data_IF_610375288593
#
_entry.id   IF_610375288593
#
_cell.length_a   1.000
_cell.length_b   1.000
_cell.length_c   1.000
_cell.angle_alpha   90.00
_cell.angle_beta   90.00
_cell.angle_gamma   90.00
#
_symmetry.space_group_name_H-M   'P 1'
#
loop_
_entity.id
_entity.type
_entity.pdbx_description
1 polymer ?
#
# COMPACT_ATOMS: atom_id res chain seq x y z
N UNK A 1 4.93 37.69 6.39
CA UNK A 1 5.30 37.06 7.75
C UNK A 1 4.50 35.76 7.30
N UNK A 2 5.25 34.95 7.77
CA UNK A 2 4.45 33.64 7.87
C UNK A 2 3.08 33.48 8.99
N UNK A 3 2.10 33.35 9.25
CA UNK A 3 1.07 33.43 9.99
C UNK A 3 1.44 32.25 11.22
N UNK A 4 1.49 32.48 12.55
CA UNK A 4 1.82 32.10 13.37
C UNK A 4 1.26 30.70 14.23
N UNK A 5 0.40 30.39 13.35
CA UNK A 5 0.00 28.84 13.52
C UNK A 5 0.41 28.15 11.74
N UNK A 6 1.27 28.55 11.22
CA UNK A 6 1.09 27.68 9.97
C UNK A 6 2.10 26.52 10.06
N UNK A 7 1.28 25.37 9.90
CA UNK A 7 2.15 23.72 9.33
C UNK A 7 3.39 24.00 8.63
N UNK A 8 3.45 24.57 7.63
CA UNK A 8 4.87 24.52 6.67
C UNK A 8 5.22 25.97 7.04
N UNK A 9 6.79 25.98 6.93
CA UNK A 9 7.16 27.57 6.81
C UNK A 9 8.58 27.34 6.28
N UNK A 10 8.60 28.65 4.93
CA UNK A 10 9.98 28.67 4.02
C UNK A 10 11.10 28.95 4.81
N UNK A 11 12.09 28.26 4.44
CA UNK A 11 13.80 28.80 4.36
C UNK A 11 14.22 29.31 3.72
N UNK A 12 14.34 30.56 3.65
CA UNK A 12 14.93 31.17 2.37
C UNK A 12 16.60 30.68 2.42
N UNK A 13 17.70 30.73 0.96
CA UNK A 13 18.63 30.33 0.29
C UNK A 13 19.83 31.76 1.70
N UNK A 14 20.85 30.76 2.29
CA UNK A 14 21.41 31.57 2.85
C UNK A 14 21.21 31.71 4.39
N UNK A 15 19.68 32.11 4.58
CA UNK A 15 18.79 31.88 6.01
C UNK A 15 18.53 30.80 7.14
N UNK A 16 18.11 31.24 7.98
CA UNK A 16 17.88 30.12 8.99
C UNK A 16 16.41 30.65 9.53
N UNK A 17 15.59 29.72 10.44
CA UNK A 17 13.86 30.03 10.73
C UNK A 17 14.15 29.66 12.12
N UNK A 18 13.26 30.18 13.47
CA UNK A 18 13.56 29.39 14.24
C UNK A 18 11.86 28.88 14.60
N UNK A 19 11.47 28.00 14.86
CA UNK A 19 10.28 27.28 15.18
C UNK A 19 10.25 26.90 16.83
N UNK A 20 9.32 27.14 17.16
CA UNK A 20 8.46 26.71 18.27
C UNK A 20 7.20 25.95 18.68
N UNK A 21 7.38 25.18 19.09
CA UNK A 21 6.29 23.74 18.80
C UNK A 21 6.29 23.72 20.09
N UNK A 22 4.69 23.09 20.73
CA UNK A 22 3.94 22.65 21.84
C UNK A 22 4.51 20.79 21.27
N UNK A 23 4.82 19.38 22.19
CA UNK A 23 4.62 18.71 21.98
C UNK A 23 3.77 17.99 22.74
N UNK A 24 2.69 18.12 22.97
CA UNK A 24 1.30 17.88 24.03
C UNK A 24 0.52 16.28 22.93
N UNK A 25 0.97 16.19 21.83
CA UNK A 25 0.37 14.81 21.17
C UNK A 25 1.57 13.57 21.23
N UNK A 26 1.03 12.74 21.49
CA UNK A 26 1.98 11.45 21.67
C UNK A 26 1.67 10.92 20.25
N UNK A 27 2.77 10.21 20.57
CA UNK A 27 2.94 9.50 18.65
C UNK A 27 4.32 9.64 17.97
N UNK A 28 3.99 9.45 16.65
CA UNK A 28 5.37 9.61 15.51
C UNK A 28 4.94 10.42 15.05
N UNK A 29 5.10 11.75 14.68
CA UNK A 29 5.38 12.95 13.42
C UNK A 29 6.36 12.89 12.62
N UNK A 30 6.31 13.03 11.36
CA UNK A 30 7.02 13.46 10.33
C UNK A 30 7.20 14.71 10.25
N UNK A 31 8.54 15.24 10.05
CA UNK A 31 9.11 16.37 9.75
C UNK A 31 10.07 16.20 8.76
N UNK A 32 9.36 17.07 7.44
CA UNK A 32 9.84 16.75 6.29
C UNK A 32 9.65 18.49 5.31
N UNK A 33 10.60 18.53 4.39
CA UNK A 33 10.35 19.54 3.17
C UNK A 33 9.21 18.60 2.18
N UNK A 34 8.45 19.94 1.98
CA UNK A 34 7.12 20.01 0.89
C UNK A 34 7.85 19.87 -0.49
N UNK A 35 9.35 19.95 -0.47
CA UNK A 35 9.51 19.63 -2.00
C UNK A 35 9.45 18.01 -2.27
N UNK A 36 8.67 17.50 -2.88
CA UNK A 36 8.45 15.97 -3.73
C UNK A 36 10.33 15.56 -3.60
N UNK A 37 11.10 16.01 -4.12
CA UNK A 37 12.01 15.72 -4.84
C UNK A 37 13.08 15.03 -3.54
N UNK A 38 13.01 16.47 -3.14
CA UNK A 38 14.29 16.46 -1.99
C UNK A 38 13.72 15.69 -0.59
N UNK A 39 12.05 15.22 -0.56
CA UNK A 39 11.55 14.33 0.53
C UNK A 39 11.81 12.43 -0.09
N UNK A 40 11.39 12.67 -1.53
CA UNK A 40 12.04 11.32 -2.24
C UNK A 40 13.56 10.80 -1.85
N UNK A 41 14.42 12.06 -2.05
CA UNK A 41 16.12 12.30 -1.44
C UNK A 41 16.15 11.86 -0.06
N UNK A 42 15.12 11.73 0.82
CA UNK A 42 15.55 11.59 2.40
C UNK A 42 15.54 13.04 2.90
N UNK A 43 15.26 13.69 2.64
CA UNK A 43 14.77 15.03 3.21
C UNK A 43 14.04 15.50 4.54
N UNK A 44 13.85 14.54 5.54
CA UNK A 44 13.14 14.16 6.26
C UNK A 44 13.81 13.88 7.64
N UNK A 45 12.44 13.58 8.71
CA UNK A 45 13.34 13.44 10.22
C UNK A 45 11.86 12.75 10.64
N UNK A 46 12.27 11.80 12.00
CA UNK A 46 10.99 11.24 12.45
C UNK A 46 11.41 11.57 14.17
N UNK A 47 9.94 12.24 14.75
CA UNK A 47 10.22 12.68 16.03
C UNK A 47 8.71 11.66 16.61
N UNK A 48 9.66 11.20 17.86
CA UNK A 48 8.67 9.96 18.91
C UNK A 48 8.38 10.98 20.19
N UNK A 49 7.35 11.35 20.53
CA UNK A 49 6.90 11.82 21.66
C UNK A 49 5.94 10.79 22.18
N UNK A 50 6.50 10.59 23.42
CA UNK A 50 6.55 9.62 24.58
C UNK A 50 5.89 9.85 25.88
N UNK A 51 4.85 8.95 26.05
CA UNK A 51 3.89 9.29 27.20
C UNK A 51 4.66 8.55 28.48
N UNK A 52 5.73 8.63 29.53
CA UNK A 52 6.06 7.83 30.04
C UNK A 52 4.57 7.53 31.43
N UNK A 53 3.42 7.78 31.47
CA UNK A 53 2.09 7.12 32.14
C UNK A 53 1.51 6.93 31.61
N UNK A 54 0.88 5.59 31.53
CA UNK A 54 -0.61 4.90 31.38
C UNK A 54 -1.52 5.24 31.90
N UNK A 55 -2.06 6.82 30.83
CA UNK A 55 -3.11 7.65 31.46
C UNK A 55 -4.04 7.66 29.76
N UNK A 56 -5.39 8.49 29.88
CA UNK A 56 -6.26 8.64 28.97
C UNK A 56 -5.17 9.45 27.62
N UNK A 57 -3.97 9.89 27.70
CA UNK A 57 -3.26 10.62 26.60
C UNK A 57 -2.14 9.60 25.99
N UNK A 58 -2.09 8.54 26.26
CA UNK A 58 -1.49 7.29 25.66
C UNK A 58 -1.58 6.80 23.98
N UNK A 59 -1.00 6.87 23.35
CA UNK A 59 -0.56 6.35 22.17
C UNK A 59 -2.12 5.83 21.68
N UNK A 60 -3.00 5.86 21.03
CA UNK A 60 -3.90 4.57 20.54
C UNK A 60 -3.74 3.48 19.97
N UNK A 61 -4.23 2.29 20.35
CA UNK A 61 -3.59 1.30 19.77
C UNK A 61 -3.98 0.99 18.01
N UNK A 62 -2.95 0.51 17.50
CA UNK A 62 -2.67 -0.04 16.12
C UNK A 62 -4.24 -0.32 15.90
N UNK A 63 -4.91 0.00 14.50
CA UNK A 63 -6.17 -0.28 14.10
C UNK A 63 -6.07 -1.86 13.39
N UNK A 64 -7.37 -2.15 13.67
CA UNK A 64 -7.51 -3.79 12.80
C UNK A 64 -6.91 -4.16 11.45
N UNK A 65 -6.90 -2.75 10.70
CA UNK A 65 -6.66 -2.80 9.39
C UNK A 65 -5.11 -2.26 9.13
N UNK A 66 -4.30 -2.46 10.25
CA UNK A 66 -3.11 -1.65 10.38
C UNK A 66 -1.98 -2.92 9.42
N UNK A 67 -1.63 -2.56 8.26
CA UNK A 67 -0.93 -3.50 7.35
C UNK A 67 0.47 -3.64 8.51
N UNK A 68 1.15 -4.95 8.30
CA UNK A 68 2.29 -5.17 9.01
C UNK A 68 3.83 -5.72 7.91
N UNK A 69 4.47 -5.31 7.66
CA UNK A 69 5.45 -5.43 7.42
C UNK A 69 7.06 -5.96 7.60
N UNK A 70 7.74 -6.47 6.87
CA UNK A 70 9.29 -6.64 7.42
C UNK A 70 9.10 -7.80 8.54
N UNK A 71 9.51 -8.17 9.54
CA UNK A 71 10.02 -8.69 10.73
C UNK A 71 8.18 -8.95 10.92
N UNK A 72 7.89 -8.03 11.20
CA UNK A 72 6.02 -7.95 11.67
C UNK A 72 4.85 -8.57 11.13
N UNK A 73 5.16 -9.33 9.66
CA UNK A 73 4.40 -9.98 8.99
C UNK A 73 3.29 -10.93 9.36
N UNK A 74 4.29 -11.68 10.42
CA UNK A 74 3.36 -12.87 11.38
C UNK A 74 2.30 -11.76 12.38
N UNK A 75 2.52 -11.30 12.52
CA UNK A 75 0.85 -10.15 13.23
C UNK A 75 -0.03 -9.75 12.11
N UNK A 76 0.27 -9.94 10.77
CA UNK A 76 -0.68 -9.58 10.06
C UNK A 76 -2.14 -10.23 9.90
N UNK A 77 -3.15 -9.43 10.19
CA UNK A 77 -4.44 -9.90 10.63
C UNK A 77 -5.48 -9.78 8.68
N UNK A 78 -6.25 -10.64 8.68
CA UNK A 78 -6.95 -11.10 7.55
C UNK A 78 -7.79 -9.45 7.32
N UNK A 79 -7.04 -8.97 5.62
CA UNK A 79 -7.53 -8.12 5.58
C UNK A 79 -8.73 -7.76 4.76
N UNK A 80 -9.87 -7.35 5.13
CA UNK A 80 -11.25 -6.72 3.81
C UNK A 80 -10.78 -6.22 2.76
N UNK A 81 -10.66 -6.82 1.23
CA UNK A 81 -10.46 -6.08 0.08
C UNK A 81 -11.14 -4.61 -0.16
N UNK A 82 -10.99 -3.81 0.03
CA UNK A 82 -11.52 -2.33 -0.56
C UNK A 82 -12.14 -2.78 -2.33
N UNK A 83 -11.83 -3.66 -2.66
CA UNK A 83 -12.54 -3.67 -4.34
C UNK A 83 -12.75 -6.06 -4.35
N UNK A 84 -13.90 -5.68 -4.38
CA UNK A 84 -14.80 -6.93 -4.46
C UNK A 84 -15.37 -6.47 -5.68
N UNK A 85 -14.96 -5.94 -6.57
CA UNK A 85 -15.25 -6.53 -8.04
C UNK A 85 -15.14 -7.80 -8.28
N UNK A 86 -16.30 -8.70 -8.20
CA UNK A 86 -16.10 -9.63 -8.18
C UNK A 86 -15.84 -10.23 -9.80
N UNK A 87 -14.69 -10.50 -10.41
CA UNK A 87 -15.07 -10.81 -11.15
C UNK A 87 -15.57 -12.25 -11.14
N UNK A 88 -16.49 -12.84 -11.53
CA UNK A 88 -17.09 -14.00 -12.18
C UNK A 88 -16.09 -14.56 -13.15
N UNK A 89 -14.86 -14.74 -13.11
CA UNK A 89 -14.90 -15.77 -14.05
C UNK A 89 -15.62 -16.38 -14.18
N UNK A 90 -16.97 -16.45 -14.87
CA UNK A 90 -17.91 -17.22 -15.70
C UNK A 90 -17.32 -18.60 -15.92
N UNK A 91 -17.56 -19.65 -15.08
CA UNK A 91 -17.26 -20.83 -15.65
C UNK A 91 -17.37 -21.50 -17.25
N UNK A 92 -18.03 -20.74 -17.70
CA UNK A 92 -18.68 -20.83 -18.98
C UNK A 92 -17.70 -20.82 -20.12
N UNK A 93 -17.30 -19.43 -19.63
CA UNK A 93 -15.95 -19.20 -20.88
C UNK A 93 -14.54 -20.06 -20.62
N UNK A 94 -14.28 -20.99 -19.42
CA UNK A 94 -12.91 -21.62 -19.28
C UNK A 94 -13.36 -23.23 -19.98
N UNK A 95 -14.82 -23.55 -19.38
CA UNK A 95 -14.95 -24.66 -20.43
C UNK A 95 -15.30 -24.62 -21.62
N UNK A 96 -15.87 -23.76 -22.47
CA UNK A 96 -16.02 -23.27 -23.72
C UNK A 96 -14.16 -23.42 -24.44
N UNK A 97 -13.46 -22.86 -23.74
CA UNK A 97 -12.36 -22.79 -23.90
C UNK A 97 -11.39 -24.48 -24.13
N UNK A 98 -11.68 -24.64 -23.43
CA UNK A 98 -10.98 -26.24 -23.08
C UNK A 98 -11.62 -27.53 -24.40
N UNK A 99 -12.75 -27.00 -24.38
CA UNK A 99 -14.00 -27.96 -25.55
C UNK A 99 -12.88 -27.67 -26.53
N UNK A 100 -13.26 -26.64 -26.98
CA UNK A 100 -12.85 -25.75 -28.49
C UNK A 100 -10.78 -26.46 -28.69
N UNK A 101 -9.87 -26.06 -27.64
CA UNK A 101 -9.00 -26.79 -27.68
C UNK A 101 -8.78 -27.96 -28.07
N UNK A 102 -9.46 -29.28 -27.38
CA UNK A 102 -10.01 -30.39 -27.68
C UNK A 102 -9.94 -31.18 -28.74
N UNK A 103 -11.59 -30.07 -29.45
CA UNK A 103 -11.83 -30.58 -30.78
C UNK A 103 -10.82 -30.47 -31.41
N UNK A 104 -10.37 -29.02 -31.50
CA UNK A 104 -9.00 -28.37 -32.73
C UNK A 104 -7.96 -29.42 -32.37
N UNK A 105 -7.85 -30.16 -31.40
CA UNK A 105 -6.80 -31.25 -31.31
C UNK A 105 -6.72 -32.79 -31.91
N UNK A 106 -8.58 -32.65 -31.34
CA UNK A 106 -8.85 -34.46 -31.91
C UNK A 106 -8.93 -34.11 -34.19
N UNK A 107 -9.42 -32.96 -34.51
CA UNK A 107 -9.43 -32.65 -35.61
C UNK A 107 -7.91 -32.70 -36.30
N UNK A 108 -6.95 -32.33 -35.66
CA UNK A 108 -5.70 -32.50 -36.21
C UNK A 108 -5.04 -33.90 -36.22
N UNK A 109 -5.17 -34.52 -34.93
CA UNK A 109 -4.95 -35.85 -35.13
C UNK A 109 -5.78 -36.95 -36.13
N UNK A 110 -7.08 -36.33 -36.40
CA UNK A 110 -7.93 -37.05 -37.44
C UNK A 110 -7.45 -36.75 -38.61
N UNK A 111 -6.91 -35.45 -38.84
CA UNK A 111 -6.27 -35.14 -40.72
C UNK A 111 -4.87 -35.79 -40.31
N UNK A 112 -3.93 -35.81 -39.49
CA UNK A 112 -2.57 -36.42 -39.54
C UNK A 112 -2.58 -38.23 -39.63
N UNK A 113 -3.91 -38.93 -39.16
CA UNK A 113 -4.00 -39.94 -39.79
C UNK A 113 -4.87 -40.52 -40.49
N UNK A 114 -4.08 -40.00 -41.83
CA UNK A 114 -5.46 -40.84 -42.92
C UNK A 114 -5.82 -41.88 -42.63
N UNK A 115 -7.01 -41.86 -42.65
CA UNK A 115 -7.76 -43.33 -42.74
C UNK A 115 -7.08 -44.63 -43.81
N UNK A 116 -6.21 -45.65 -43.19
CA UNK A 116 -5.68 -46.09 -44.16
C UNK A 116 -7.29 -46.92 -44.74
N UNK A 117 -7.39 -46.62 -46.00
CA UNK A 117 -8.51 -47.37 -46.84
C UNK A 117 -7.88 -48.62 -46.47
N UNK A 118 -9.07 -49.86 -46.61
CA UNK A 118 -8.83 -51.09 -46.34
C UNK A 118 -9.73 -51.00 -48.04
#
# INVERSE_FOLDING_TARGET
>A
MPHPSSKQIAVYPGAWTAVFASLDNVGFWNVRTENLDAWYLGQETYLRVVNPEANEKSEMPAPDNALYCGLLKDKQKAQKPHSKNGSSSSPILRVRSELILSVLLLVTLACHFPVTRF
#
